data_IF_851840714098
#
_entry.id   IF_851840714098
#
_cell.length_a   1.000
_cell.length_b   1.000
_cell.length_c   1.000
_cell.angle_alpha   90.00
_cell.angle_beta   90.00
_cell.angle_gamma   90.00
#
_symmetry.space_group_name_H-M   'P 1'
#
loop_
_entity.id
_entity.type
_entity.pdbx_description
1 polymer ?
#
# COMPACT_ATOMS: atom_id res chain seq x y z
N UNK A 1 52.32 4.72 18.96
CA UNK A 1 51.36 4.47 19.60
C UNK A 1 50.16 3.96 18.81
N UNK A 2 49.36 5.04 18.60
CA UNK A 2 47.92 3.99 17.67
C UNK A 2 48.20 2.87 16.49
N UNK A 3 49.19 3.24 15.98
CA UNK A 3 49.54 2.30 14.77
C UNK A 3 50.21 0.81 15.88
N UNK A 4 51.09 1.20 16.82
CA UNK A 4 50.93 0.05 17.63
C UNK A 4 49.96 -0.90 18.53
N UNK A 5 49.18 -0.21 19.05
CA UNK A 5 48.02 -0.35 19.47
C UNK A 5 47.05 -1.64 18.07
N UNK A 6 46.65 -0.69 17.23
CA UNK A 6 46.06 -1.59 16.30
C UNK A 6 46.82 -2.67 15.51
N UNK A 7 48.04 -2.82 15.50
CA UNK A 7 48.89 -3.83 15.21
C UNK A 7 48.70 -5.00 16.25
N UNK A 8 48.82 -5.04 17.48
CA UNK A 8 48.72 -5.43 18.32
C UNK A 8 47.34 -6.53 18.72
N UNK A 9 46.63 -5.43 18.49
CA UNK A 9 44.76 -5.80 18.03
C UNK A 9 44.27 -6.74 17.24
N UNK A 10 45.31 -6.73 16.25
CA UNK A 10 44.92 -7.92 14.68
C UNK A 10 45.63 -8.82 15.40
N UNK A 11 46.83 -8.55 15.93
CA UNK A 11 47.81 -10.04 16.08
C UNK A 11 46.99 -10.72 17.65
N UNK A 12 46.31 -10.19 18.30
CA UNK A 12 45.39 -10.65 19.36
C UNK A 12 43.90 -11.31 19.00
N UNK A 13 43.50 -11.02 17.24
CA UNK A 13 42.50 -11.49 16.76
C UNK A 13 42.99 -13.14 16.40
N UNK A 14 43.84 -12.75 15.13
CA UNK A 14 44.66 -14.10 14.79
C UNK A 14 45.12 -14.30 15.53
N UNK A 15 45.57 -14.77 17.10
CA UNK A 15 46.00 -16.06 17.69
C UNK A 15 44.66 -16.85 18.27
N UNK A 16 43.10 -16.25 17.91
CA UNK A 16 42.08 -16.68 18.35
C UNK A 16 40.94 -16.67 17.44
N UNK A 17 41.02 -17.39 16.09
CA UNK A 17 40.39 -17.32 14.47
C UNK A 17 39.30 -17.84 15.58
N UNK A 18 38.66 -18.47 16.34
CA UNK A 18 37.27 -19.67 16.33
C UNK A 18 36.60 -19.14 17.39
N UNK A 19 37.49 -17.92 18.62
CA UNK A 19 36.48 -17.24 19.46
C UNK A 19 35.97 -16.35 18.54
N UNK A 20 37.05 -15.32 18.05
CA UNK A 20 36.73 -14.07 17.34
C UNK A 20 35.87 -14.27 16.24
N UNK A 21 36.02 -15.36 15.26
CA UNK A 21 35.00 -15.36 14.18
C UNK A 21 33.98 -15.75 14.72
N UNK A 22 33.68 -16.41 15.49
CA UNK A 22 32.12 -16.99 16.43
C UNK A 22 31.43 -15.77 16.61
N UNK A 23 32.12 -14.71 17.15
CA UNK A 23 31.55 -13.50 18.06
C UNK A 23 31.01 -12.78 17.11
N UNK A 24 32.33 -12.13 15.74
CA UNK A 24 31.80 -11.41 14.50
C UNK A 24 30.61 -12.26 13.81
N UNK A 25 30.67 -13.36 13.60
CA UNK A 25 29.43 -14.21 13.22
C UNK A 25 28.00 -14.02 13.87
N UNK A 26 28.51 -13.65 14.89
CA UNK A 26 27.01 -13.70 16.00
C UNK A 26 25.94 -12.10 15.67
N UNK A 27 27.49 -11.02 15.63
CA UNK A 27 27.18 -9.50 15.56
C UNK A 27 26.01 -9.46 13.96
N UNK A 28 26.96 -10.28 12.92
CA UNK A 28 26.76 -10.37 11.51
C UNK A 28 25.31 -10.64 11.26
N UNK A 29 24.99 -11.94 11.70
CA UNK A 29 23.62 -12.47 11.95
C UNK A 29 22.85 -11.76 12.00
N UNK A 30 23.06 -11.15 14.06
CA UNK A 30 21.96 -10.77 14.37
C UNK A 30 21.18 -8.75 13.82
N UNK A 31 22.53 -8.41 13.50
CA UNK A 31 22.07 -7.14 12.60
C UNK A 31 21.85 -7.07 11.36
N UNK A 32 22.53 -8.08 10.41
CA UNK A 32 21.14 -8.63 9.22
C UNK A 32 19.48 -9.09 9.46
N UNK A 33 19.69 -9.80 10.56
CA UNK A 33 18.16 -9.98 10.53
C UNK A 33 17.10 -9.19 11.11
N UNK A 34 18.07 -8.35 11.97
CA UNK A 34 17.03 -6.79 12.07
C UNK A 34 17.22 -6.01 10.68
N UNK A 35 18.04 -6.03 10.26
CA UNK A 35 17.63 -5.18 8.87
C UNK A 35 16.45 -5.76 8.14
N UNK A 36 17.22 -6.94 7.46
CA UNK A 36 15.63 -7.84 7.08
C UNK A 36 14.14 -7.62 7.65
N UNK A 37 14.11 -7.78 9.37
CA UNK A 37 12.77 -7.47 9.75
C UNK A 37 12.40 -6.10 9.32
N UNK A 38 13.08 -5.24 9.54
CA UNK A 38 12.59 -4.02 9.18
C UNK A 38 12.35 -3.27 7.88
N UNK A 39 13.15 -3.81 7.11
CA UNK A 39 12.87 -3.28 5.90
C UNK A 39 11.63 -4.41 5.15
N UNK A 40 10.98 -5.60 5.58
CA UNK A 40 10.12 -5.72 5.26
C UNK A 40 8.94 -5.44 6.11
N UNK A 41 8.99 -5.27 7.60
CA UNK A 41 7.68 -4.49 7.79
C UNK A 41 7.43 -3.43 7.56
N UNK A 42 8.23 -2.23 6.87
CA UNK A 42 8.38 -1.27 6.83
C UNK A 42 7.24 -1.20 5.01
N UNK A 43 8.07 -1.87 4.58
CA UNK A 43 7.89 -2.28 2.46
C UNK A 43 6.12 -2.74 2.73
N UNK A 44 5.80 -3.95 3.90
CA UNK A 44 4.79 -4.50 3.82
C UNK A 44 3.14 -3.24 4.40
N UNK A 45 4.10 -2.71 5.21
CA UNK A 45 3.13 -1.90 5.72
C UNK A 45 2.52 -0.48 4.98
N UNK A 46 3.86 -0.15 4.00
CA UNK A 46 3.68 0.95 3.11
C UNK A 46 2.84 0.16 1.66
N UNK A 47 2.76 -0.93 1.19
CA UNK A 47 1.92 -1.78 0.60
C UNK A 47 0.85 -1.68 1.38
N UNK A 48 0.42 -2.33 2.39
CA UNK A 48 -0.80 -2.19 2.70
C UNK A 48 -1.76 -0.69 2.87
N UNK A 49 -0.93 0.46 3.04
CA UNK A 49 -1.24 1.81 3.00
C UNK A 49 -1.47 1.92 1.54
N UNK A 50 -1.00 1.35 0.76
CA UNK A 50 -0.64 2.30 -0.83
C UNK A 50 -2.31 1.17 -1.41
N UNK A 51 -2.75 0.04 -0.99
CA UNK A 51 -3.56 -0.88 -1.19
C UNK A 51 -4.34 -0.33 -0.26
N UNK A 52 -4.71 -0.10 0.73
CA UNK A 52 -5.75 0.82 1.21
C UNK A 52 -6.61 2.24 0.46
N UNK A 53 -4.89 2.89 0.27
CA UNK A 53 -5.52 4.56 -0.20
C UNK A 53 -5.85 3.94 -1.85
N UNK A 54 -5.47 2.85 -2.62
CA UNK A 54 -6.70 2.83 -3.87
C UNK A 54 -7.50 2.55 -3.48
N UNK A 55 -8.01 1.93 -2.47
CA UNK A 55 -9.45 1.16 -1.69
C UNK A 55 -10.58 2.36 -1.55
N UNK A 56 -9.70 3.67 -1.59
CA UNK A 56 -10.12 5.12 -1.98
C UNK A 56 -11.60 4.92 -1.02
N UNK A 57 -11.49 6.02 0.10
CA UNK A 57 -12.48 6.15 0.99
C UNK A 57 -13.74 6.98 0.52
N UNK A 58 -13.62 7.04 -0.81
CA UNK A 58 -14.39 8.38 -1.52
C UNK A 58 -14.78 8.23 -2.83
N UNK A 59 -15.28 6.63 -3.09
CA UNK A 59 -15.87 6.50 -4.69
C UNK A 59 -17.30 6.18 -4.10
N UNK A 60 -18.20 7.15 -4.60
CA UNK A 60 -19.12 7.10 -5.02
C UNK A 60 -19.77 6.47 -6.01
N UNK A 61 -20.85 5.06 -6.35
CA UNK A 61 -21.03 4.29 -7.62
C UNK A 61 -22.28 5.05 -7.83
N UNK A 62 -23.07 5.28 -8.59
CA UNK A 62 -24.43 5.53 -8.75
C UNK A 62 -24.74 4.85 -9.91
N UNK A 63 -25.62 4.47 -10.62
CA UNK A 63 -26.31 2.91 -11.55
C UNK A 63 -27.93 3.26 -11.24
N UNK A 64 -28.28 3.92 -12.66
CA UNK A 64 -29.77 3.76 -12.60
C UNK A 64 -30.54 1.97 -13.17
N UNK A 65 -31.38 2.45 -11.72
CA UNK A 65 -31.98 0.97 -11.62
C UNK A 65 -32.07 -0.08 -11.55
N UNK A 66 -31.26 0.01 -10.11
CA UNK A 66 -31.18 -0.84 -9.34
C UNK A 66 -31.76 -0.78 -8.06
N UNK A 67 -33.26 -1.53 -8.15
CA UNK A 67 -34.71 -1.34 -7.21
C UNK A 67 -33.99 -2.53 -6.25
N UNK A 68 -32.66 -1.94 -5.37
CA UNK A 68 -32.07 -2.98 -4.43
C UNK A 68 -33.95 -2.84 -3.23
N UNK A 69 -34.44 -2.05 -3.47
CA UNK A 69 -35.70 -2.35 -2.52
C UNK A 69 -37.14 -2.37 -3.16
N UNK A 70 -37.11 -3.02 -3.97
CA UNK A 70 -38.30 -3.19 -4.96
C UNK A 70 -39.14 -4.45 -5.31
N UNK A 71 -40.35 -4.81 -5.35
CA UNK A 71 -40.73 -6.04 -5.88
C UNK A 71 -40.29 -6.99 -7.25
N UNK A 72 -39.82 -7.69 -7.39
CA UNK A 72 -38.93 -8.84 -8.62
C UNK A 72 -40.62 -8.64 -9.32
N UNK A 73 -39.89 -7.46 -10.76
CA UNK A 73 -40.59 -7.17 -11.92
C UNK A 73 -41.44 -6.10 -12.02
N UNK A 74 -41.48 -4.81 -11.33
CA UNK A 74 -42.34 -3.57 -11.70
C UNK A 74 -41.13 -2.85 -12.97
N UNK A 75 -41.62 -2.98 -14.20
CA UNK A 75 -40.82 -1.76 -15.08
C UNK A 75 -41.21 -0.35 -14.65
N UNK A 76 -40.35 -0.29 -14.03
CA UNK A 76 -40.45 0.98 -13.54
C UNK A 76 -39.22 1.61 -15.05
N UNK A 77 -40.02 2.91 -15.49
CA UNK A 77 -39.13 3.55 -16.67
C UNK A 77 -38.40 3.61 -16.01
N UNK A 78 -37.15 2.85 -16.46
CA UNK A 78 -35.32 3.75 -15.85
C UNK A 78 -35.25 4.53 -16.45
N UNK A 79 -35.28 5.96 -16.04
CA UNK A 79 -35.12 7.37 -16.57
C UNK A 79 -33.62 7.19 -16.58
N UNK A 80 -32.67 6.91 -17.59
CA UNK A 80 -31.31 6.90 -17.84
C UNK A 80 -30.72 7.71 -17.33
N UNK A 81 -29.32 7.87 -16.78
CA UNK A 81 -28.45 9.41 -16.86
C UNK A 81 -28.38 9.65 -18.02
N UNK A 82 -28.43 11.40 -18.00
CA UNK A 82 -28.49 12.37 -19.21
C UNK A 82 -27.27 12.26 -18.98
N UNK A 83 -26.89 13.11 -19.96
CA UNK A 83 -25.31 14.03 -20.05
C UNK A 83 -25.87 15.72 -19.03
N UNK A 84 -26.62 15.52 -19.27
CA UNK A 84 -27.20 16.91 -18.62
C UNK A 84 -26.75 16.93 -16.94
N UNK A 85 -26.95 15.37 -16.59
CA UNK A 85 -27.27 15.25 -15.68
C UNK A 85 -25.92 15.30 -14.23
N UNK A 86 -25.16 15.19 -15.56
CA UNK A 86 -23.09 15.14 -15.22
C UNK A 86 -23.10 16.43 -15.42
N UNK A 87 -23.50 17.38 -16.05
CA UNK A 87 -23.23 19.02 -15.76
C UNK A 87 -23.74 19.38 -14.59
N UNK A 88 -24.84 19.12 -13.85
CA UNK A 88 -25.35 19.60 -13.05
C UNK A 88 -25.02 19.10 -11.40
N UNK A 89 -24.59 17.79 -11.41
CA UNK A 89 -23.45 17.02 -10.44
C UNK A 89 -22.13 17.54 -10.33
N UNK A 90 -21.33 17.80 -11.39
CA UNK A 90 -20.34 18.96 -11.51
C UNK A 90 -20.58 20.38 -10.89
N UNK A 91 -21.36 20.96 -10.73
CA UNK A 91 -21.58 22.63 -10.50
C UNK A 91 -21.84 22.50 -9.24
N UNK A 92 -22.75 21.22 -8.78
CA UNK A 92 -23.33 21.14 -7.38
C UNK A 92 -22.55 20.44 -6.03
N UNK A 93 -22.00 19.08 -6.56
CA UNK A 93 -20.98 18.73 -5.98
C UNK A 93 -19.55 19.05 -5.78
N UNK A 94 -19.77 20.22 -4.77
CA UNK A 94 -18.19 20.47 -4.36
C UNK A 94 -17.44 19.67 -3.59
N UNK A 95 -18.05 18.38 -3.29
CA UNK A 95 -17.01 17.12 -2.60
C UNK A 95 -16.78 16.28 -3.35
N UNK A 96 -16.94 16.25 -4.65
CA UNK A 96 -16.57 15.46 -5.84
C UNK A 96 -15.52 15.86 -6.36
N UNK A 97 -14.14 15.24 -6.19
CA UNK A 97 -12.81 15.44 -6.98
C UNK A 97 -12.91 14.54 -8.37
N UNK A 98 -13.49 14.17 -8.56
CA UNK A 98 -13.59 13.56 -10.07
C UNK A 98 -14.76 12.82 -10.87
N UNK A 99 -15.26 13.18 -11.29
CA UNK A 99 -16.83 12.56 -12.12
C UNK A 99 -16.30 11.73 -13.29
N UNK A 100 -16.55 10.44 -13.09
CA UNK A 100 -16.74 9.52 -14.24
C UNK A 100 -17.78 8.98 -15.01
N UNK A 101 -18.40 9.65 -15.52
CA UNK A 101 -18.98 8.30 -16.44
C UNK A 101 -19.12 7.09 -17.27
N UNK A 102 -19.86 5.86 -16.82
CA UNK A 102 -19.36 4.96 -17.63
C UNK A 102 -20.73 4.20 -18.61
N UNK A 103 -20.41 4.34 -19.68
CA UNK A 103 -21.87 3.83 -20.15
C UNK A 103 -21.60 2.04 -21.18
N UNK A 104 -21.83 1.11 -20.55
CA UNK A 104 -21.76 -0.62 -20.62
C UNK A 104 -22.94 -0.44 -21.55
N UNK A 105 -22.72 -0.83 -23.13
CA UNK A 105 -24.04 -1.10 -23.58
C UNK A 105 -23.80 -2.89 -23.66
N UNK A 106 -24.84 -3.28 -23.09
CA UNK A 106 -24.72 -4.68 -23.06
C UNK A 106 -25.42 -5.30 -24.47
N UNK A 107 -24.82 -6.07 -25.28
CA UNK A 107 -25.26 -6.74 -26.72
C UNK A 107 -26.55 -7.69 -26.33
#
# INVERSE_FOLDING_TARGET
>A
MLRDCYRLAIAAIARNLLRSGLTLLGIVIGVAAVIAMVTVGEGSAAKIQSDIAKLGSNMLIIRPGQDLFGPPGSPTEQRSFKERDIEVLRAELNGARALAPSVTRTL
#
